data_IF_257363549509
#
_entry.id   IF_257363549509
#
_cell.length_a   1.000
_cell.length_b   1.000
_cell.length_c   1.000
_cell.angle_alpha   90.00
_cell.angle_beta   90.00
_cell.angle_gamma   90.00
#
_symmetry.space_group_name_H-M   'P 1'
#
loop_
_entity.id
_entity.type
_entity.pdbx_description
1 polymer ?
#
# COMPACT_ATOMS: atom_id res chain seq x y z
N UNK A 1 -5.87 -1.43 4.71
CA UNK A 1 -5.14 -0.29 4.10
C UNK A 1 -6.13 -0.21 2.68
N UNK A 2 -6.11 0.86 1.89
CA UNK A 2 -6.74 0.99 0.87
C UNK A 2 -8.04 1.53 1.29
N UNK A 3 -9.12 2.00 2.06
CA UNK A 3 -9.98 2.09 2.49
C UNK A 3 -10.56 3.59 2.66
N UNK A 4 -10.06 3.99 1.45
CA UNK A 4 -10.80 5.50 1.27
C UNK A 4 -12.48 5.56 1.32
N UNK A 5 -12.64 6.99 1.71
CA UNK A 5 -13.61 6.74 1.77
C UNK A 5 -15.09 6.78 0.30
N UNK A 6 -14.14 6.77 -0.52
CA UNK A 6 -14.99 6.73 -2.06
C UNK A 6 -14.92 5.31 -2.22
N UNK A 7 -14.07 4.47 -1.48
CA UNK A 7 -13.76 3.01 -1.56
C UNK A 7 -14.59 2.10 -0.47
N UNK A 8 -15.16 2.72 0.55
CA UNK A 8 -15.61 2.05 1.97
C UNK A 8 -16.79 1.38 1.36
N UNK A 9 -18.07 1.93 0.15
CA UNK A 9 -18.78 1.05 -0.07
C UNK A 9 -18.59 -0.65 -0.73
N UNK A 10 -17.50 -0.15 -1.54
CA UNK A 10 -17.20 -1.49 -2.37
C UNK A 10 -16.29 -2.63 -1.53
N UNK A 11 -15.42 -1.81 -0.21
CA UNK A 11 -14.79 -2.69 0.79
C UNK A 11 -16.18 -3.36 1.18
N UNK A 12 -16.90 -2.81 2.07
CA UNK A 12 -18.05 -3.17 2.39
C UNK A 12 -18.52 -4.20 2.02
N UNK A 13 -18.90 -4.09 0.10
CA UNK A 13 -19.55 -5.39 -0.21
C UNK A 13 -19.02 -6.91 -0.54
N UNK A 14 -17.53 -6.14 -0.53
CA UNK A 14 -16.56 -7.19 -0.71
C UNK A 14 -16.35 -8.16 0.65
N UNK A 15 -16.59 -7.77 1.74
CA UNK A 15 -16.21 -8.18 3.00
C UNK A 15 -17.44 -8.98 2.98
N UNK A 16 -18.55 -8.24 2.99
CA UNK A 16 -20.01 -9.10 3.36
C UNK A 16 -20.37 -10.15 2.13
N UNK A 17 -19.84 -10.30 1.46
CA UNK A 17 -20.11 -11.28 0.49
C UNK A 17 -19.02 -12.95 0.85
N UNK A 18 -17.94 -12.08 1.44
CA UNK A 18 -16.66 -13.44 1.70
C UNK A 18 -17.08 -13.74 3.08
N UNK A 19 -17.92 -12.86 4.47
CA UNK A 19 -18.43 -13.15 5.28
C UNK A 19 -19.35 -13.84 5.59
N UNK A 20 -20.57 -13.78 4.34
CA UNK A 20 -21.55 -14.77 4.25
C UNK A 20 -21.48 -16.26 4.10
N UNK A 21 -19.95 -16.12 2.94
CA UNK A 21 -19.53 -17.35 2.55
C UNK A 21 -18.86 -18.32 3.70
N UNK A 22 -18.38 -17.42 4.54
CA UNK A 22 -17.26 -18.47 5.94
C UNK A 22 -18.31 -18.59 6.86
N UNK A 23 -19.42 -18.17 6.97
CA UNK A 23 -20.46 -17.89 8.13
C UNK A 23 -21.42 -19.60 7.68
N UNK A 24 -21.32 -19.44 6.34
CA UNK A 24 -22.26 -20.76 5.41
C UNK A 24 -21.06 -22.36 5.57
N UNK A 25 -20.07 -21.67 5.33
CA UNK A 25 -19.24 -22.87 6.04
C UNK A 25 -18.77 -22.97 7.41
N UNK A 26 -19.49 -22.47 7.96
CA UNK A 26 -19.58 -22.94 10.07
C UNK A 26 -18.21 -22.27 10.18
N UNK A 27 -17.38 -21.31 9.72
CA UNK A 27 -16.74 -19.98 10.33
C UNK A 27 -17.66 -19.42 11.68
N UNK A 28 -16.40 -20.21 12.90
CA UNK A 28 -17.24 -19.14 14.06
C UNK A 28 -16.51 -18.02 13.75
N UNK A 29 -17.26 -16.94 14.91
CA UNK A 29 -16.79 -15.56 15.35
C UNK A 29 -16.11 -14.34 13.93
N UNK A 30 -17.20 -14.97 12.62
CA UNK A 30 -17.27 -13.90 11.45
C UNK A 30 -17.48 -12.27 11.81
N UNK A 31 -16.72 -11.45 12.02
CA UNK A 31 -17.66 -10.07 12.31
C UNK A 31 -18.38 -9.64 11.26
N UNK A 32 -19.25 -8.70 11.76
CA UNK A 32 -20.60 -8.32 10.71
C UNK A 32 -20.23 -7.37 9.51
N UNK A 33 -19.39 -6.92 10.37
CA UNK A 33 -18.65 -5.85 10.06
C UNK A 33 -17.20 -5.04 9.79
N UNK A 34 -16.76 -4.41 8.64
CA UNK A 34 -15.02 -3.93 8.67
C UNK A 34 -14.97 -3.20 9.81
N UNK A 35 -13.53 -3.32 10.57
CA UNK A 35 -13.36 -2.47 11.76
C UNK A 35 -12.59 -1.40 11.36
N UNK A 36 -13.13 0.09 10.99
CA UNK A 36 -12.32 1.26 11.37
C UNK A 36 -12.31 1.76 12.54
N UNK A 37 -12.39 0.97 13.64
CA UNK A 37 -12.38 1.91 14.95
C UNK A 37 -10.84 2.07 15.24
N UNK A 38 -10.42 1.30 15.07
CA UNK A 38 -8.90 0.87 15.66
C UNK A 38 -7.87 1.02 14.20
N UNK A 39 -6.66 1.51 14.83
CA UNK A 39 -5.47 1.81 13.87
C UNK A 39 -4.80 0.09 13.40
N UNK A 40 -4.25 -0.29 11.70
CA UNK A 40 -3.46 -1.09 11.66
C UNK A 40 -2.60 -1.92 12.16
N UNK A 41 -2.15 -0.95 13.32
CA UNK A 41 -0.69 -1.65 14.15
C UNK A 41 -1.71 -2.25 15.38
N UNK A 42 -2.68 -2.08 15.63
CA UNK A 42 -3.28 -2.76 16.48
C UNK A 42 -4.40 -3.89 16.31
N UNK A 43 -4.82 -3.65 14.72
CA UNK A 43 -5.25 -4.56 13.82
C UNK A 43 -4.70 -5.79 13.70
N UNK A 44 -3.26 -5.84 13.14
CA UNK A 44 -2.37 -6.48 12.65
C UNK A 44 -1.78 -7.49 14.39
N UNK A 45 -2.47 -7.38 15.03
CA UNK A 45 -1.76 -7.32 16.70
C UNK A 45 -2.94 -8.75 17.38
N UNK A 46 -3.85 -7.96 16.78
CA UNK A 46 -5.43 -8.88 17.35
C UNK A 46 -5.61 -10.47 17.06
N UNK A 47 -5.40 -11.53 18.13
CA UNK A 47 -5.20 -12.43 17.38
C UNK A 47 -6.47 -12.91 16.75
N UNK A 48 -7.41 -12.31 16.56
CA UNK A 48 -8.97 -12.73 15.96
C UNK A 48 -9.07 -11.79 14.93
N UNK A 49 -7.85 -11.24 14.34
CA UNK A 49 -7.76 -10.46 12.96
C UNK A 49 -8.07 -12.17 11.54
N UNK A 50 -9.84 -12.50 11.42
CA UNK A 50 -9.78 -13.20 10.26
C UNK A 50 -9.53 -12.49 9.06
N UNK A 51 -9.59 -11.53 8.73
CA UNK A 51 -8.92 -11.30 7.15
C UNK A 51 -8.57 -9.63 7.50
N UNK A 52 -7.44 -9.27 6.47
CA UNK A 52 -6.75 -7.53 6.57
C UNK A 52 -6.40 -7.70 5.30
N UNK A 53 -5.26 -6.66 4.97
CA UNK A 53 -4.28 -6.05 4.56
C UNK A 53 -3.30 -5.43 5.44
N UNK A 54 -1.95 -6.02 5.22
CA UNK A 54 -0.62 -5.20 5.43
C UNK A 54 -0.01 -4.73 4.70
N UNK A 55 0.51 -3.66 5.09
CA UNK A 55 2.00 -3.17 4.24
C UNK A 55 2.93 -3.87 3.94
N UNK A 56 3.63 -4.39 2.59
CA UNK A 56 4.66 -5.59 2.41
C UNK A 56 6.16 -5.14 3.55
N UNK A 57 6.27 -3.58 3.51
CA UNK A 57 7.56 -3.61 4.47
C UNK A 57 7.00 -3.87 6.54
N UNK A 58 6.03 -3.54 6.83
CA UNK A 58 5.81 -3.42 8.25
C UNK A 58 5.23 -5.15 8.72
N UNK A 59 5.03 -6.03 7.03
CA UNK A 59 4.59 -7.42 7.37
C UNK A 59 5.82 -8.20 7.23
N UNK A 60 6.90 -7.80 6.42
CA UNK A 60 8.13 -8.42 6.21
C UNK A 60 9.23 -8.07 7.90
N UNK A 61 9.06 -6.45 7.82
CA UNK A 61 9.91 -6.25 9.29
C UNK A 61 9.28 -6.51 10.50
N UNK A 62 8.37 -6.60 10.63
CA UNK A 62 7.80 -6.46 11.81
C UNK A 62 6.68 -7.91 12.35
N UNK A 63 6.02 -8.12 11.48
CA UNK A 63 4.80 -9.12 11.88
C UNK A 63 5.02 -10.33 11.11
N UNK A 64 6.48 -10.86 10.24
CA UNK A 64 5.99 -11.94 9.50
C UNK A 64 5.91 -13.58 10.35
N UNK A 65 6.20 -13.02 11.84
CA UNK A 65 5.57 -14.07 12.77
C UNK A 65 4.64 -14.09 13.28
N UNK A 66 3.49 -13.05 13.39
CA UNK A 66 2.56 -12.72 13.47
C UNK A 66 1.24 -12.53 12.47
N UNK A 67 1.88 -12.57 11.50
CA UNK A 67 0.45 -12.54 10.46
C UNK A 67 1.20 -13.99 9.62
N UNK A 68 -0.05 -14.39 9.20
CA UNK A 68 -0.25 -15.50 7.89
C UNK A 68 -0.82 -14.54 6.28
N UNK A 69 0.13 -14.77 5.58
CA UNK A 69 -0.32 -14.69 4.43
C UNK A 69 -1.95 -15.28 3.94
N UNK A 70 -2.44 -14.84 3.35
CA UNK A 70 -4.08 -15.30 2.38
C UNK A 70 -3.23 -15.25 0.70
N UNK A 71 -3.79 -14.10 0.73
CA UNK A 71 -3.57 -14.48 -0.68
C UNK A 71 -2.28 -12.42 -1.14
N UNK A 72 -1.97 -12.35 -2.38
CA UNK A 72 -1.40 -11.37 -2.85
C UNK A 72 -2.42 -10.44 -3.97
N UNK A 73 -2.83 -9.65 -4.00
CA UNK A 73 -3.83 -9.10 -5.08
C UNK A 73 -3.43 -8.62 -6.20
N UNK A 74 -3.86 -8.91 -7.26
CA UNK A 74 -3.61 -8.69 -8.62
C UNK A 74 -4.22 -7.28 -9.01
N UNK A 75 -3.73 -5.90 -8.98
CA UNK A 75 -4.08 -4.63 -9.30
C UNK A 75 -4.00 -4.19 -10.85
N UNK A 76 -5.15 -3.80 -11.13
CA UNK A 76 -5.36 -3.08 -12.66
C UNK A 76 -5.52 -1.73 -12.57
N UNK A 77 -4.55 -1.18 -11.53
CA UNK A 77 -4.27 0.12 -11.92
C UNK A 77 -2.73 0.33 -12.57
N UNK A 78 -2.60 1.89 -12.87
CA UNK A 78 -1.30 2.26 -13.91
C UNK A 78 -0.76 1.81 -12.82
N UNK A 79 0.68 1.47 -13.73
CA UNK A 79 1.97 0.74 -13.07
C UNK A 79 2.24 -0.56 -11.99
N UNK A 80 0.88 -0.88 -12.19
CA UNK A 80 0.78 -2.27 -11.56
C UNK A 80 0.70 -3.22 -12.52
N UNK A 81 1.68 -4.35 -11.96
CA UNK A 81 1.87 -5.43 -12.84
C UNK A 81 2.06 -7.10 -11.97
N UNK A 82 0.92 -7.97 -12.60
CA UNK A 82 0.69 -8.83 -12.02
C UNK A 82 0.09 -9.05 -10.56
N UNK A 83 1.13 -9.56 -9.52
CA UNK A 83 1.25 -9.19 -8.00
C UNK A 83 2.04 -8.34 -7.61
N UNK A 84 2.01 -7.18 -8.18
CA UNK A 84 3.39 -5.98 -7.91
C UNK A 84 2.97 -4.82 -8.33
N UNK A 85 3.35 -3.89 -6.92
CA UNK A 85 2.92 -2.67 -7.21
C UNK A 85 4.27 -1.94 -7.12
N UNK A 86 4.25 -0.78 -7.29
CA UNK A 86 5.52 0.48 -7.08
C UNK A 86 4.72 2.04 -6.71
N UNK A 87 5.73 2.60 -6.02
CA UNK A 87 5.44 4.18 -6.14
C UNK A 87 5.44 5.20 -7.03
N UNK A 88 4.89 5.77 -7.53
CA UNK A 88 4.85 6.74 -8.38
C UNK A 88 5.24 8.15 -7.42
N UNK A 89 6.49 8.90 -8.08
CA UNK A 89 6.90 10.20 -7.43
C UNK A 89 6.41 11.24 -8.08
N UNK A 90 5.74 11.99 -7.10
CA UNK A 90 5.16 13.13 -8.05
C UNK A 90 5.29 14.43 -7.42
N UNK A 91 5.54 15.25 -8.12
CA UNK A 91 5.66 17.01 -7.78
C UNK A 91 4.80 18.08 -8.39
N UNK A 92 4.43 19.08 -8.35
CA UNK A 92 3.53 20.12 -8.60
C UNK A 92 3.62 20.21 -9.68
N UNK A 93 2.84 20.22 -10.63
CA UNK A 93 2.00 20.17 -12.10
C UNK A 93 3.22 21.85 -12.49
N UNK A 94 3.40 22.76 -12.02
CA UNK A 94 3.90 23.62 -12.36
C UNK A 94 5.26 23.90 -12.16
N UNK A 95 6.34 22.69 -11.28
CA UNK A 95 7.81 23.18 -11.01
C UNK A 95 8.20 22.83 -12.75
N UNK A 96 9.14 23.64 -12.71
CA UNK A 96 9.81 23.56 -13.75
C UNK A 96 10.72 21.79 -13.74
N UNK A 97 11.47 21.29 -12.74
CA UNK A 97 11.96 20.20 -12.78
C UNK A 97 11.38 19.06 -13.36
N UNK A 98 11.69 17.99 -13.95
CA UNK A 98 11.05 16.78 -14.84
C UNK A 98 11.08 15.68 -14.11
N UNK A 99 12.54 15.65 -13.48
CA UNK A 99 13.13 14.23 -12.84
C UNK A 99 13.04 14.64 -11.98
N UNK A 100 13.99 13.00 -10.82
CA UNK A 100 13.40 13.06 -9.94
C UNK A 100 15.45 13.43 -8.91
N UNK A 101 16.05 13.21 -9.84
CA UNK A 101 17.38 13.91 -9.78
C UNK A 101 17.71 15.29 -9.56
N UNK A 102 16.86 16.04 -9.76
CA UNK A 102 16.82 17.63 -9.99
C UNK A 102 15.96 18.45 -8.81
N UNK A 103 15.64 17.26 -7.90
CA UNK A 103 15.25 17.33 -6.68
C UNK A 103 15.99 17.22 -5.38
N UNK A 104 17.10 17.39 -5.27
CA UNK A 104 18.65 17.08 -4.51
C UNK A 104 18.22 18.56 -3.81
N UNK A 105 18.12 18.25 -2.33
CA UNK A 105 18.33 19.09 -1.52
C UNK A 105 16.40 20.01 -1.27
N UNK A 106 15.63 18.80 -1.99
CA UNK A 106 13.89 19.48 -2.05
C UNK A 106 13.61 18.90 -0.51
N UNK A 107 12.33 19.30 -0.45
CA UNK A 107 11.55 19.08 0.97
C UNK A 107 10.70 17.77 0.56
N UNK A 108 10.93 16.67 1.04
CA UNK A 108 9.82 15.65 0.67
C UNK A 108 8.32 15.21 1.59
N UNK A 109 7.49 15.19 1.08
CA UNK A 109 6.20 14.37 2.14
C UNK A 109 6.62 13.25 1.82
N UNK A 110 5.85 12.56 3.35
CA UNK A 110 6.11 11.19 3.27
C UNK A 110 5.38 10.66 4.21
N UNK A 111 4.41 9.76 3.61
CA UNK A 111 2.83 9.67 4.96
C UNK A 111 3.55 9.06 6.61
N UNK A 112 4.38 8.21 6.41
CA UNK A 112 4.77 7.64 7.65
C UNK A 112 6.03 7.26 7.62
N UNK A 113 7.54 7.07 8.07
CA UNK A 113 8.81 6.68 8.33
C UNK A 113 8.73 4.82 8.15
N UNK A 114 7.64 4.04 8.46
CA UNK A 114 7.66 2.92 8.21
C UNK A 114 7.15 2.40 6.88
N UNK A 115 6.65 3.55 6.20
CA UNK A 115 5.74 2.86 5.28
C UNK A 115 6.71 2.73 3.69
N UNK A 116 6.69 1.79 3.13
CA UNK A 116 6.98 0.59 2.28
C UNK A 116 6.79 1.78 0.20
N UNK A 117 5.56 2.19 0.22
CA UNK A 117 5.68 3.10 -1.29
C UNK A 117 5.58 4.39 -0.71
N UNK A 118 5.40 4.88 0.55
CA UNK A 118 5.66 6.28 0.48
C UNK A 118 7.04 6.68 1.24
N UNK A 119 8.05 5.63 1.95
CA UNK A 119 9.35 6.18 2.21
C UNK A 119 10.48 5.22 1.88
N UNK A 120 10.39 3.72 2.03
CA UNK A 120 11.32 3.08 1.69
C UNK A 120 11.71 3.30 -0.06
N UNK A 121 10.60 2.77 -0.80
CA UNK A 121 11.04 3.04 -2.09
C UNK A 121 11.28 3.98 -2.69
N UNK A 122 10.60 5.62 -1.70
CA UNK A 122 11.56 6.70 -2.25
C UNK A 122 13.10 6.69 -2.54
N UNK A 123 13.71 6.78 -0.87
CA UNK A 123 14.77 6.74 -0.42
C UNK A 123 15.62 5.79 -1.56
N UNK A 124 15.33 4.52 -2.14
CA UNK A 124 15.87 4.08 -2.80
C UNK A 124 16.04 4.23 -4.35
N UNK A 125 14.99 4.51 -4.73
CA UNK A 125 14.56 5.61 -6.02
C UNK A 125 15.38 6.63 -6.18
N UNK A 126 15.30 7.41 -5.06
CA UNK A 126 16.78 8.72 -4.99
C UNK A 126 18.15 8.47 -4.94
N UNK A 127 18.28 7.49 -4.44
CA UNK A 127 19.81 6.77 -4.53
C UNK A 127 20.11 6.22 -6.14
N UNK A 128 19.10 5.13 -6.33
CA UNK A 128 19.44 5.00 -7.99
C UNK A 128 19.43 6.09 -8.95
N UNK A 129 18.33 7.47 -8.91
CA UNK A 129 18.54 8.17 -9.72
C UNK A 129 19.54 9.39 -9.55
N UNK A 130 19.87 9.86 -8.14
CA UNK A 130 20.45 10.84 -7.52
C UNK A 130 21.64 10.74 -7.34
N UNK A 131 22.05 9.30 -7.18
CA UNK A 131 23.69 8.87 -6.40
C UNK A 131 23.25 8.75 -4.54
N UNK A 132 24.21 8.46 -4.41
CA UNK A 132 24.52 8.43 -2.41
C UNK A 132 24.80 9.61 -2.25
N UNK A 133 24.26 9.40 -0.51
CA UNK A 133 24.49 10.91 0.28
C UNK A 133 22.94 11.51 0.48
N UNK A 134 22.93 12.06 1.19
CA UNK A 134 21.83 13.23 1.50
C UNK A 134 21.05 13.64 0.77
N UNK A 135 20.16 13.18 0.22
CA UNK A 135 19.06 13.87 -0.95
C UNK A 135 17.77 14.95 -0.46
N UNK A 136 17.49 14.78 0.68
CA UNK A 136 16.05 15.60 0.94
C UNK A 136 17.09 16.59 2.28
N UNK A 137 16.40 17.67 1.64
CA UNK A 137 16.62 18.77 2.62
C UNK A 137 15.37 18.50 4.43
N UNK A 138 14.28 17.91 3.99
CA UNK A 138 13.37 18.46 5.08
C UNK A 138 12.73 17.27 4.73
N UNK A 139 12.31 16.50 5.61
CA UNK A 139 10.73 15.44 5.74
C UNK A 139 9.40 16.14 6.41
N UNK A 140 8.43 16.01 5.20
CA UNK A 140 7.14 16.47 5.53
C UNK A 140 6.52 15.20 6.17
N UNK A 141 6.05 14.91 7.23
CA UNK A 141 5.57 13.73 7.77
C UNK A 141 3.32 13.80 7.84
N UNK A 142 2.94 12.96 6.95
CA UNK A 142 1.52 13.53 6.39
C UNK A 142 0.66 12.53 7.12
N UNK A 143 1.25 11.87 7.72
CA UNK A 143 -0.09 10.14 7.92
C UNK A 143 -0.64 9.98 6.77
N UNK A 144 -0.85 10.26 5.38
CA UNK A 144 -1.30 9.57 4.54
C UNK A 144 -0.65 9.33 3.07
N UNK A 145 -0.89 9.06 2.18
CA UNK A 145 -0.91 9.18 0.53
C UNK A 145 -1.45 9.94 0.09
N UNK A 146 -2.98 10.51 0.07
CA UNK A 146 -3.76 11.54 -0.16
C UNK A 146 -3.06 12.65 0.50
N UNK A 147 -2.59 12.81 2.07
CA UNK A 147 -2.12 13.93 2.65
C UNK A 147 -0.58 14.27 2.21
N UNK A 148 0.46 13.59 1.82
CA UNK A 148 1.18 13.69 1.18
C UNK A 148 0.90 14.38 -0.41
N UNK A 149 -0.38 14.20 -0.99
CA UNK A 149 -0.60 14.73 -2.57
C UNK A 149 -0.94 16.08 -1.82
N UNK A 150 -1.81 16.34 -1.28
CA UNK A 150 -1.93 17.82 -0.36
C UNK A 150 -0.95 18.50 -0.02
N UNK A 151 0.12 18.02 0.98
CA UNK A 151 1.04 19.11 0.73
C UNK A 151 1.70 19.48 -0.39
N UNK A 152 2.50 18.22 -1.39
CA UNK A 152 2.99 18.64 -2.34
C UNK A 152 2.35 20.03 -2.99
N UNK A 153 1.22 20.28 -3.57
CA UNK A 153 -0.11 20.26 -3.94
C UNK A 153 -0.51 21.39 -3.44
N UNK A 154 -0.27 21.59 -2.05
CA UNK A 154 -0.22 23.44 -1.17
C UNK A 154 1.46 23.75 -1.33
N UNK A 155 2.54 23.47 -1.82
CA UNK A 155 3.70 23.96 -1.81
C UNK A 155 4.32 23.97 -0.33
N UNK A 156 4.04 23.05 0.81
CA UNK A 156 4.78 22.60 1.96
C UNK A 156 5.60 21.42 2.09
N UNK A 157 5.53 21.05 0.56
CA UNK A 157 6.53 20.11 0.17
C UNK A 157 6.76 20.08 -1.43
N UNK A 158 8.15 19.73 -2.01
CA UNK A 158 8.58 19.57 -3.44
C UNK A 158 7.78 17.99 -4.50
N UNK A 159 7.84 17.26 -3.50
CA UNK A 159 7.75 15.86 -3.97
C UNK A 159 7.06 15.00 -2.99
N UNK A 160 6.56 14.26 -3.76
CA UNK A 160 5.90 12.41 -2.36
C UNK A 160 6.36 11.64 -3.15
N UNK A 161 6.26 10.21 -2.61
CA UNK A 161 5.95 9.30 -3.20
C UNK A 161 5.01 8.46 -2.91
N UNK A 162 3.77 8.43 -3.34
CA UNK A 162 2.23 7.99 -3.95
C UNK A 162 2.11 6.25 -4.23
N UNK A 163 1.67 5.33 -3.42
CA UNK A 163 1.34 4.62 -3.79
C UNK A 163 0.82 4.47 -4.91
N UNK A 164 1.23 3.68 -5.98
CA UNK A 164 0.54 3.53 -7.51
C UNK A 164 -1.17 3.58 -7.55
N UNK A 165 -1.78 2.35 -6.57
CA UNK A 165 -3.08 1.98 -6.27
C UNK A 165 -3.90 3.30 -6.11
N UNK A 166 -3.00 3.63 -4.87
CA UNK A 166 -3.44 4.86 -4.26
C UNK A 166 -3.37 5.99 -4.88
N UNK A 167 -2.89 6.14 -5.68
CA UNK A 167 -2.60 7.89 -6.93
C UNK A 167 -3.90 7.27 -8.10
N UNK A 168 -3.77 6.17 -8.38
CA UNK A 168 -5.32 5.92 -9.30
C UNK A 168 -6.51 6.04 -8.76
N UNK A 169 -6.93 5.58 -7.05
CA UNK A 169 -7.94 6.00 -6.45
C UNK A 169 -7.88 7.13 -6.34
N UNK A 170 -7.00 8.05 -6.50
CA UNK A 170 -7.28 9.44 -5.76
C UNK A 170 -7.52 10.35 -7.47
N UNK A 171 -7.28 9.84 -8.60
CA UNK A 171 -7.71 10.49 -9.46
C UNK A 171 -9.10 10.10 -10.05
N UNK A 172 -9.83 8.95 -9.28
CA UNK A 172 -11.06 8.77 -9.53
C UNK A 172 -12.04 9.70 -8.56
N UNK A 173 -11.52 9.51 -7.05
CA UNK A 173 -12.16 10.36 -6.33
C UNK A 173 -11.56 11.78 -6.11
N UNK A 174 -10.83 12.16 -6.51
CA UNK A 174 -9.92 13.83 -5.73
C UNK A 174 -9.10 14.35 -7.44
N UNK A 175 -10.09 14.79 -8.29
CA UNK A 175 -9.45 14.69 -9.92
C UNK A 175 -8.79 16.27 -9.85
N UNK A 176 -9.06 16.89 -9.35
CA UNK A 176 -8.40 18.27 -8.92
C UNK A 176 -7.11 18.35 -8.12
N UNK A 177 -7.50 17.39 -7.71
CA UNK A 177 -5.98 17.19 -6.72
C UNK A 177 -5.14 16.81 -7.80
N UNK A 178 -5.53 15.15 -8.02
CA UNK A 178 -4.67 14.39 -9.24
C UNK A 178 -4.07 15.34 -10.10
N UNK A 179 -4.73 16.11 -10.74
CA UNK A 179 -4.48 16.87 -11.78
C UNK A 179 -3.69 17.92 -11.19
N UNK A 180 -3.45 18.43 -10.21
CA UNK A 180 -2.26 19.71 -9.62
C UNK A 180 -1.21 18.51 -9.08
N UNK A 181 -0.94 17.81 -9.65
CA UNK A 181 0.35 16.74 -9.72
C UNK A 181 1.06 16.11 -10.80
N UNK A 182 2.39 16.04 -10.82
CA UNK A 182 2.48 15.37 -12.51
C UNK A 182 3.64 14.32 -11.46
N UNK A 183 3.39 12.91 -12.62
CA UNK A 183 4.48 11.87 -11.87
C UNK A 183 6.23 12.14 -12.56
N UNK A 184 7.00 12.32 -11.95
CA UNK A 184 8.24 12.46 -11.88
C UNK A 184 9.41 11.60 -12.13
N UNK A 185 8.65 10.34 -11.57
CA UNK A 185 9.55 9.21 -11.72
C UNK A 185 8.54 8.15 -11.07
N UNK A 186 8.96 6.47 -11.46
CA UNK A 186 8.30 5.65 -10.78
C UNK A 186 9.24 4.66 -10.04
N UNK A 187 8.87 4.29 -8.90
CA UNK A 187 9.97 3.30 -8.19
C UNK A 187 9.97 2.03 -8.96
N UNK A 188 10.88 1.09 -8.46
CA UNK A 188 10.74 -0.31 -8.65
C UNK A 188 9.21 -1.34 -8.33
N UNK A 189 9.17 -2.02 -9.19
CA UNK A 189 8.21 -2.60 -8.75
C UNK A 189 8.17 -4.26 -7.81
N UNK A 190 7.50 -3.98 -6.30
CA UNK A 190 7.64 -4.79 -5.62
C UNK A 190 6.64 -5.64 -5.27
N UNK A 191 6.24 -6.76 -4.55
CA UNK A 191 4.84 -7.36 -4.35
C UNK A 191 3.89 -6.38 -3.67
N UNK A 192 2.88 -6.63 -3.77
CA UNK A 192 2.08 -5.91 -3.63
C UNK A 192 1.17 -5.62 -1.98
N UNK A 193 0.09 -4.85 -1.74
CA UNK A 193 0.33 -5.41 -0.11
C UNK A 193 -0.86 -6.63 0.24
N UNK A 194 -0.32 -7.37 1.03
CA UNK A 194 -0.79 -8.79 0.82
C UNK A 194 -2.37 -8.86 1.80
N UNK A 195 -3.36 -9.42 1.27
CA UNK A 195 -4.17 -9.64 2.30
C UNK A 195 -3.31 -10.90 3.52
N UNK A 196 -3.79 -10.98 4.58
CA UNK A 196 -3.49 -11.48 6.11
C UNK A 196 -4.52 -12.04 7.32
N UNK A 197 -4.45 -13.01 7.96
CA UNK A 197 -5.26 -13.12 8.69
C UNK A 197 -3.91 -13.71 9.76
N UNK A 198 -4.44 -13.78 11.14
CA UNK A 198 -3.71 -13.73 12.44
C UNK A 198 -3.03 -15.15 12.37
N UNK A 199 -1.47 -15.33 12.31
CA UNK A 199 -1.16 -16.19 12.69
C UNK A 199 -1.40 -17.71 13.28
N UNK A 200 -2.15 -17.17 14.68
CA UNK A 200 -2.99 -18.80 15.07
C UNK A 200 -4.43 -18.80 14.78
N UNK A 201 -4.50 -18.35 13.18
CA UNK A 201 -5.62 -18.83 13.05
C UNK A 201 -5.03 -20.09 12.28
N UNK A 202 -6.61 -21.03 12.97
CA UNK A 202 -6.40 -22.87 12.64
C UNK A 202 -5.90 -22.69 10.70
N UNK A 203 -5.62 -23.95 10.63
CA UNK A 203 -5.26 -24.12 9.00
C UNK A 203 -6.36 -24.16 8.45
N UNK A 204 -7.16 -24.70 8.74
CA UNK A 204 -8.73 -24.76 7.90
C UNK A 204 -9.59 -23.23 7.98
N UNK A 205 -9.76 -22.69 8.49
CA UNK A 205 -10.14 -21.73 9.33
C UNK A 205 -9.72 -20.70 8.23
N UNK A 206 -7.76 -20.72 7.46
CA UNK A 206 -7.33 -20.07 6.78
C UNK A 206 -7.87 -20.34 5.21
N UNK A 207 -7.78 -21.84 5.24
CA UNK A 207 -7.75 -22.17 3.54
C UNK A 207 -9.43 -21.76 3.49
N UNK A 208 -10.20 -21.51 4.47
CA UNK A 208 -11.79 -21.14 4.16
C UNK A 208 -11.95 -19.55 3.79
N UNK A 209 -10.73 -19.04 4.48
CA UNK A 209 -10.71 -17.37 4.06
C UNK A 209 -9.71 -17.45 3.14
N UNK A 210 -8.78 -18.35 2.31
CA UNK A 210 -8.08 -18.21 1.13
C UNK A 210 -9.37 -18.51 0.23
N UNK A 211 -10.03 -19.44 0.19
CA UNK A 211 -11.17 -20.02 -0.98
C UNK A 211 -12.10 -18.93 -1.06
N UNK A 212 -12.75 -18.31 0.12
CA UNK A 212 -13.72 -17.48 0.50
C UNK A 212 -13.41 -15.77 -0.49
N UNK A 213 -12.13 -15.63 -0.21
CA UNK A 213 -11.14 -14.24 -0.79
C UNK A 213 -11.32 -14.69 -2.87
N UNK A 214 -10.39 -15.34 -2.72
CA UNK A 214 -10.12 -16.05 -4.32
C UNK A 214 -11.87 -16.27 -4.68
N UNK A 215 -12.67 -16.14 -4.53
CA UNK A 215 -13.89 -16.88 -4.94
C UNK A 215 -14.72 -15.46 -5.22
N UNK A 216 -14.60 -14.39 -3.96
CA UNK A 216 -14.94 -12.97 -4.47
C UNK A 216 -14.05 -12.33 -5.45
N UNK A 217 -12.78 -12.91 -6.07
CA UNK A 217 -12.26 -12.45 -7.58
C UNK A 217 -13.07 -12.75 -8.59
N UNK A 218 -13.46 -13.91 -8.51
CA UNK A 218 -14.40 -14.38 -9.96
C UNK A 218 -15.77 -14.03 -9.96
N UNK A 219 -16.29 -13.50 -8.31
CA UNK A 219 -17.66 -13.45 -8.13
C UNK A 219 -18.86 -12.52 -9.23
N UNK A 220 -19.26 -12.76 -9.83
CA UNK A 220 -20.17 -11.45 -11.07
C UNK A 220 -20.28 -10.62 -10.33
N UNK A 221 -21.38 -10.68 -9.42
CA UNK A 221 -22.38 -9.57 -8.16
C UNK A 221 -20.74 -8.83 -7.23
N UNK A 222 -19.50 -9.10 -7.82
CA UNK A 222 -18.88 -8.22 -7.15
C UNK A 222 -17.95 -7.28 -8.00
N UNK A 223 -18.64 -7.53 -9.30
CA UNK A 223 -17.24 -6.85 -10.46
C UNK A 223 -17.64 -5.15 -10.34
N UNK A 224 -18.24 -4.87 -9.96
CA UNK A 224 -18.88 -3.04 -9.38
C UNK A 224 -17.41 -2.58 -8.41
N UNK A 225 -17.75 -3.68 -7.27
CA UNK A 225 -16.54 -3.70 -6.57
C UNK A 225 -15.20 -3.74 -6.15
N UNK A 226 -15.19 -4.83 -7.10
CA UNK A 226 -13.75 -5.06 -7.77
C UNK A 226 -12.79 -4.08 -8.44
N UNK A 227 -14.00 -3.69 -9.65
CA UNK A 227 -13.49 -2.62 -10.27
C UNK A 227 -13.17 -1.04 -9.62
N UNK A 228 -14.46 -0.62 -8.89
CA UNK A 228 -13.64 0.65 -7.49
C UNK A 228 -12.56 0.25 -6.75
N UNK A 229 -12.17 -1.05 -6.32
CA UNK A 229 -10.76 -1.47 -5.52
C UNK A 229 -9.48 -1.57 -6.78
N UNK A 230 -9.85 -1.73 -8.22
CA UNK A 230 -8.68 -1.75 -9.39
C UNK A 230 -8.79 -3.17 -9.00
N UNK A 231 -9.67 -4.44 -8.36
CA UNK A 231 -8.63 -5.89 -8.03
C UNK A 231 -9.23 -6.56 -9.50
N UNK A 232 -8.52 -6.92 -9.91
CA UNK A 232 -8.53 -8.25 -11.00
C UNK A 232 -8.06 -9.40 -10.73
N UNK A 233 -7.92 -10.21 -9.33
CA UNK A 233 -6.90 -11.21 -8.81
C UNK A 233 -7.03 -11.45 -7.74
N UNK A 234 -6.50 -12.56 -7.12
CA UNK A 234 -5.50 -12.68 -6.21
C UNK A 234 -5.20 -13.77 -6.39
N UNK A 235 -3.81 -14.37 -5.62
CA UNK A 235 -2.74 -15.03 -6.12
C UNK A 235 -2.28 -15.68 -4.55
N UNK A 236 -1.62 -16.71 -4.29
CA UNK A 236 -0.81 -17.08 -3.24
C UNK A 236 0.62 -16.96 -3.66
N UNK A 237 1.24 -16.26 -2.75
CA UNK A 237 2.61 -15.99 -3.16
C UNK A 237 3.72 -16.08 -1.53
N UNK A 238 4.69 -16.97 -1.78
CA UNK A 238 5.80 -17.17 -0.56
C UNK A 238 5.89 -16.11 0.29
N UNK A 239 6.27 -16.12 1.38
CA UNK A 239 6.24 -14.90 2.15
C UNK A 239 7.46 -14.50 2.16
N UNK A 240 8.40 -15.03 1.31
CA UNK A 240 9.97 -14.50 1.04
C UNK A 240 10.21 -13.93 -0.14
N UNK A 241 9.28 -13.70 -0.79
CA UNK A 241 8.89 -12.59 -1.87
C UNK A 241 9.16 -11.40 -1.28
N UNK A 242 8.18 -11.06 0.08
CA UNK A 242 8.97 -9.73 0.70
C UNK A 242 9.68 -9.68 1.17
N UNK A 243 11.23 -10.13 0.93
CA UNK A 243 12.46 -9.99 2.10
C UNK A 243 13.11 -8.84 0.74
N UNK A 244 12.62 -9.10 -0.21
CA UNK A 244 13.12 -7.95 -1.52
C UNK A 244 13.46 -6.45 -0.68
N UNK A 245 11.86 -6.58 -0.35
CA UNK A 245 11.46 -5.29 0.33
C UNK A 245 12.70 -4.84 1.38
N UNK A 246 13.00 -5.77 2.49
CA UNK A 246 14.10 -5.23 3.53
C UNK A 246 15.50 -5.18 2.39
N UNK A 247 15.90 -5.95 1.49
CA UNK A 247 16.63 -5.52 0.64
C UNK A 247 16.96 -3.99 -0.13
N UNK A 248 15.67 -3.62 -0.56
CA UNK A 248 15.99 -2.08 -1.02
C UNK A 248 15.56 -1.11 -0.08
N UNK A 249 15.37 -1.57 1.30
CA UNK A 249 16.01 -0.86 2.41
C UNK A 249 17.51 -0.62 3.04
N UNK A 250 18.16 -1.84 2.83
CA UNK A 250 19.30 -2.10 3.32
C UNK A 250 20.48 -1.23 2.29
N UNK A 251 19.88 -1.29 0.63
CA UNK A 251 20.41 -0.39 -0.20
C UNK A 251 20.02 1.06 -0.09
N UNK A 252 18.98 1.53 0.89
CA UNK A 252 18.68 3.07 0.42
C UNK A 252 19.55 3.11 1.99
N UNK A 253 19.49 2.82 2.84
CA UNK A 253 20.33 2.88 4.16
C UNK A 253 21.79 2.96 3.73
N UNK A 254 22.46 2.35 2.92
CA UNK A 254 23.96 1.84 2.65
C UNK A 254 24.08 3.38 1.98
N UNK A 255 23.37 4.02 0.92
CA UNK A 255 23.39 5.31 0.24
C UNK A 255 23.31 6.82 1.27
N UNK A 256 22.53 6.37 2.48
CA UNK A 256 22.91 7.45 3.24
C UNK A 256 21.53 8.79 2.97
N UNK A 257 20.68 8.06 2.16
CA UNK A 257 19.74 9.20 1.60
C UNK A 257 19.12 10.39 2.74
N UNK A 258 18.36 9.63 3.85
CA UNK A 258 18.01 10.41 4.41
C UNK A 258 19.02 10.72 5.71
N UNK A 259 19.02 12.05 6.53
CA UNK A 259 19.97 12.18 7.91
C UNK A 259 19.67 11.47 8.80
N UNK A 260 20.67 10.93 9.35
CA UNK A 260 21.05 10.56 10.62
C UNK A 260 19.88 10.66 11.54
N UNK A 261 18.96 12.24 11.90
CA UNK A 261 18.50 12.82 12.47
C UNK A 261 16.80 12.52 11.82
N UNK A 262 16.27 12.29 10.52
CA UNK A 262 14.97 11.92 10.00
C UNK A 262 14.65 10.77 10.33
#
# INVERSE_FOLDING_TARGET
>A
MYDHPAQRAANDALWSWIAGRLVAAGVEGVPPALDRGRTPDVLWQDPALLLGQACGYPYARFHKERLRLIAVPRYGAPHCEETRHCSVIVARMADPRTALAAFRGAAAAINEPASNTGTNLLRHTAAEQGGAGPFFAALVRTGSHVGSMRAVSAGEADLAAIDAVTFAAAEASYPGLAESLKVIAVSRRVPALPFVTAMATPEPVAALVQEALLAAMAAPELAEARASLFLLGAEAVAPAAYDEVLELERLADAAGILAPED
#
